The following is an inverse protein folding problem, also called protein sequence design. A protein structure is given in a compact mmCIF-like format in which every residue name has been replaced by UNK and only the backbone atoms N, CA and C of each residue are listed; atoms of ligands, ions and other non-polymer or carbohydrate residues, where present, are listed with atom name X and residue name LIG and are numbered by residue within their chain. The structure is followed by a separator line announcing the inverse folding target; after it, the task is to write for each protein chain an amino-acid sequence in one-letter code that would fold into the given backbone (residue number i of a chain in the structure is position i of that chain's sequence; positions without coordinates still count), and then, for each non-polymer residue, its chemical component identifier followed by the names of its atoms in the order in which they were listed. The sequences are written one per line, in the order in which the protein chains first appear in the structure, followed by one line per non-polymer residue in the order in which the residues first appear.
data_IF_578189654553
#
_entry.id   IF_578189654553
#
_cell.length_a   1.000
_cell.length_b   1.000
_cell.length_c   1.000
_cell.angle_alpha   90.00
_cell.angle_beta   90.00
_cell.angle_gamma   90.00
#
_symmetry.space_group_name_H-M   'P 1'
#
loop_
_entity.id
_entity.type
_entity.pdbx_description
1 polymer ?
#
# COMPACT_ATOMS: atom_id res chain seq x y z
N UNK A 1 26.47 -64.52 35.81
CA UNK A 1 25.92 -62.89 34.97
C UNK A 1 27.64 -61.83 34.75
N UNK A 2 28.33 -61.85 33.68
CA UNK A 2 29.56 -61.24 32.80
C UNK A 2 28.86 -59.56 32.50
N UNK A 3 28.93 -59.19 33.89
CA UNK A 3 29.06 -57.61 33.32
C UNK A 3 29.90 -56.70 32.18
N UNK A 4 29.51 -56.56 30.93
CA UNK A 4 30.72 -56.00 30.31
C UNK A 4 30.74 -54.94 30.80
N UNK A 5 32.29 -54.28 30.93
CA UNK A 5 32.60 -52.96 31.56
C UNK A 5 32.79 -52.34 30.09
N UNK A 6 31.73 -51.46 29.68
CA UNK A 6 31.55 -50.84 28.10
C UNK A 6 32.78 -49.37 28.60
N UNK A 7 33.94 -49.13 27.83
CA UNK A 7 34.96 -48.31 27.75
C UNK A 7 34.39 -46.76 27.48
N UNK A 8 34.70 -45.84 29.05
CA UNK A 8 34.10 -44.24 28.58
C UNK A 8 34.49 -43.66 27.46
N UNK A 9 35.94 -44.15 26.93
CA UNK A 9 36.40 -44.10 25.79
C UNK A 9 35.31 -43.76 24.55
N UNK A 10 35.16 -45.00 24.52
CA UNK A 10 34.04 -44.79 23.31
C UNK A 10 33.02 -44.26 23.07
N UNK A 11 32.71 -44.06 24.65
CA UNK A 11 31.12 -43.04 24.97
C UNK A 11 31.42 -41.37 24.18
N UNK A 12 32.66 -41.01 24.76
CA UNK A 12 33.02 -39.84 24.49
C UNK A 12 33.45 -39.32 23.22
N UNK A 13 33.79 -40.13 22.52
CA UNK A 13 33.81 -40.65 20.83
C UNK A 13 32.68 -40.77 19.71
N UNK A 14 31.06 -41.38 20.46
CA UNK A 14 30.59 -41.23 20.22
C UNK A 14 29.70 -40.12 20.32
N UNK A 15 29.57 -39.24 21.65
CA UNK A 15 29.39 -38.29 21.64
C UNK A 15 29.72 -37.39 20.52
N UNK A 16 30.93 -37.16 20.66
CA UNK A 16 31.17 -35.90 19.46
C UNK A 16 30.95 -35.68 17.95
N UNK A 17 30.50 -36.84 17.74
CA UNK A 17 30.03 -37.27 16.51
C UNK A 17 28.47 -36.99 16.67
N UNK A 18 27.42 -37.08 17.32
CA UNK A 18 26.06 -36.66 17.29
C UNK A 18 26.42 -34.97 17.39
N UNK A 19 27.00 -34.18 17.93
CA UNK A 19 26.95 -33.07 17.86
C UNK A 19 27.87 -32.29 16.52
N UNK A 20 28.00 -33.14 15.54
CA UNK A 20 29.12 -32.45 14.02
C UNK A 20 27.39 -32.52 13.43
N UNK A 21 26.87 -34.05 13.66
CA UNK A 21 25.98 -33.78 12.58
C UNK A 21 24.51 -33.39 12.89
N UNK A 22 24.58 -32.56 14.06
CA UNK A 22 23.35 -31.82 14.15
C UNK A 22 23.19 -30.20 12.82
N UNK A 23 24.99 -29.78 13.00
CA UNK A 23 24.96 -28.33 12.68
C UNK A 23 25.32 -28.64 10.77
N UNK A 24 25.31 -30.38 10.05
CA UNK A 24 25.19 -30.55 8.77
C UNK A 24 24.03 -30.17 8.36
N UNK A 25 22.86 -30.44 8.98
CA UNK A 25 21.42 -30.87 8.67
C UNK A 25 20.29 -29.70 8.79
N UNK A 26 21.18 -28.26 8.73
CA UNK A 26 20.67 -27.51 8.64
C UNK A 26 20.03 -26.76 7.24
N UNK A 27 18.45 -27.17 7.60
CA UNK A 27 17.81 -27.16 6.29
C UNK A 27 17.97 -25.54 5.59
N UNK A 28 18.22 -25.38 4.07
CA UNK A 28 18.38 -24.46 3.61
C UNK A 28 17.48 -23.41 3.91
N UNK A 29 17.59 -22.40 4.27
CA UNK A 29 16.82 -20.97 4.52
C UNK A 29 15.63 -21.08 3.53
N UNK A 30 14.63 -21.38 3.65
CA UNK A 30 13.59 -21.31 2.95
C UNK A 30 13.43 -19.50 3.13
N UNK A 31 12.84 -18.75 1.79
CA UNK A 31 12.69 -17.84 1.44
C UNK A 31 11.43 -17.56 1.78
N UNK A 32 11.47 -16.60 2.73
CA UNK A 32 10.21 -16.24 3.51
C UNK A 32 9.79 -14.91 2.64
N UNK A 33 8.34 -15.27 2.05
CA UNK A 33 7.60 -13.91 1.78
C UNK A 33 7.06 -13.60 2.68
N UNK A 34 6.97 -12.08 2.53
CA UNK A 34 6.00 -11.00 3.53
C UNK A 34 5.52 -10.58 2.65
N UNK A 35 4.39 -10.58 2.70
CA UNK A 35 3.17 -9.81 2.02
C UNK A 35 3.42 -8.05 3.22
N UNK A 36 3.95 -7.24 2.86
CA UNK A 36 4.08 -5.69 3.05
C UNK A 36 3.12 -5.07 2.60
N UNK A 37 1.96 -4.38 3.45
CA UNK A 37 1.14 -3.53 2.80
C UNK A 37 1.47 -2.29 2.56
N UNK A 38 1.58 -2.21 1.10
CA UNK A 38 2.40 -1.04 0.39
C UNK A 38 0.80 0.28 0.17
N UNK A 39 0.90 1.51 0.48
CA UNK A 39 0.05 2.67 0.75
C UNK A 39 -0.18 3.26 -0.40
N UNK A 40 -1.31 3.12 -1.22
CA UNK A 40 -1.88 3.13 -2.26
C UNK A 40 -2.86 4.64 -1.86
N UNK A 41 -2.83 5.36 -3.07
CA UNK A 41 -3.44 6.44 -2.89
C UNK A 41 -5.30 6.49 -3.29
N UNK A 42 -6.12 6.69 -2.61
CA UNK A 42 -7.43 6.21 -2.21
C UNK A 42 -7.98 6.99 -3.81
N UNK A 43 -7.63 7.98 -4.07
CA UNK A 43 -7.96 8.68 -5.08
C UNK A 43 -6.76 8.12 -6.42
N UNK A 44 -7.45 7.68 -7.56
CA UNK A 44 -6.49 7.10 -8.28
C UNK A 44 -6.43 8.32 -9.60
N UNK A 45 -7.64 8.77 -9.84
CA UNK A 45 -7.92 10.10 -11.04
C UNK A 45 -8.77 11.42 -10.02
N UNK A 46 -7.78 12.36 -10.35
CA UNK A 46 -8.56 13.75 -9.94
C UNK A 46 -9.87 14.25 -11.06
N UNK A 47 -10.77 14.52 -11.01
CA UNK A 47 -11.70 14.78 -12.13
C UNK A 47 -10.67 16.16 -12.49
N UNK A 48 -11.24 16.39 -14.03
CA UNK A 48 -10.73 17.76 -14.12
C UNK A 48 -11.42 19.08 -14.10
N UNK A 49 -11.33 19.88 -13.77
CA UNK A 49 -11.80 20.95 -13.14
C UNK A 49 -12.14 21.64 -15.12
N UNK A 50 -13.45 22.43 -14.91
CA UNK A 50 -13.83 22.99 -15.93
C UNK A 50 -13.27 24.13 -16.33
N UNK A 51 -13.11 24.66 -17.51
CA UNK A 51 -12.75 26.35 -17.73
C UNK A 51 -14.75 26.96 -18.12
N UNK A 52 -14.51 27.95 -16.33
CA UNK A 52 -15.68 28.73 -16.42
C UNK A 52 -15.99 29.80 -16.98
N UNK A 53 -17.06 29.85 -17.82
CA UNK A 53 -17.50 31.31 -18.42
C UNK A 53 -17.57 32.59 -17.72
N UNK A 54 -17.28 32.21 -16.13
CA UNK A 54 -17.16 33.75 -15.29
C UNK A 54 -15.78 33.84 -15.11
N UNK A 55 -14.58 32.68 -15.04
CA UNK A 55 -13.29 32.78 -14.65
C UNK A 55 -13.15 33.84 -16.08
N UNK A 56 -13.21 33.75 -17.73
CA UNK A 56 -12.62 34.56 -18.71
C UNK A 56 -13.49 36.28 -18.28
N UNK A 57 -14.19 36.87 -17.83
CA UNK A 57 -14.57 37.86 -17.65
C UNK A 57 -13.87 39.18 -17.01
N UNK A 58 -13.56 39.65 -17.48
CA UNK A 58 -12.37 41.18 -16.78
C UNK A 58 -13.12 41.62 -15.32
N UNK A 59 -12.06 41.83 -14.52
CA UNK A 59 -12.70 42.29 -13.27
C UNK A 59 -13.59 43.42 -13.30
N UNK A 60 -13.94 43.89 -14.33
CA UNK A 60 -14.60 45.58 -14.47
C UNK A 60 -15.54 44.77 -15.28
N UNK A 61 -16.00 43.97 -15.46
CA UNK A 61 -17.45 43.03 -16.24
C UNK A 61 -18.14 43.55 -14.78
N UNK A 62 -19.49 44.40 -15.74
CA UNK A 62 -20.54 44.36 -15.72
C UNK A 62 -21.04 43.21 -14.47
N UNK A 63 -21.66 44.38 -13.12
CA UNK A 63 -22.74 42.93 -12.65
C UNK A 63 -23.68 41.89 -13.73
N UNK A 64 -24.45 42.37 -14.33
CA UNK A 64 -25.65 41.20 -15.57
C UNK A 64 -24.57 40.24 -16.08
N UNK A 65 -23.50 41.09 -16.65
CA UNK A 65 -22.51 39.71 -17.16
C UNK A 65 -21.96 38.92 -16.35
N UNK A 66 -21.08 39.00 -15.20
CA UNK A 66 -21.09 38.18 -14.52
C UNK A 66 -22.08 37.43 -14.04
N UNK A 67 -23.48 37.82 -13.37
CA UNK A 67 -24.88 36.87 -13.01
C UNK A 67 -24.65 36.08 -14.46
N UNK A 68 -24.77 36.37 -15.53
CA UNK A 68 -25.91 35.68 -16.25
C UNK A 68 -24.75 34.59 -16.78
N UNK A 69 -23.25 34.88 -16.60
CA UNK A 69 -22.00 33.85 -16.91
C UNK A 69 -21.92 32.46 -15.89
N UNK A 70 -22.15 33.50 -14.47
CA UNK A 70 -22.47 32.02 -13.24
C UNK A 70 -23.38 31.07 -13.55
N UNK A 71 -24.84 31.70 -14.29
CA UNK A 71 -25.68 30.89 -14.75
C UNK A 71 -25.54 29.96 -15.30
N UNK A 72 -24.83 30.28 -16.48
CA UNK A 72 -24.29 29.41 -17.51
C UNK A 72 -23.01 28.18 -16.83
N UNK A 73 -22.55 28.24 -15.50
CA UNK A 73 -21.82 27.54 -15.31
C UNK A 73 -22.25 26.94 -14.27
N UNK A 74 -23.54 26.82 -13.77
CA UNK A 74 -24.52 26.31 -12.62
C UNK A 74 -24.44 24.84 -13.08
N UNK A 75 -24.74 24.62 -13.86
CA UNK A 75 -25.13 22.63 -14.16
C UNK A 75 -23.76 22.29 -14.18
N UNK A 76 -22.46 23.12 -15.01
CA UNK A 76 -21.37 22.23 -14.90
C UNK A 76 -20.69 22.30 -13.80
N UNK A 77 -20.24 23.51 -12.59
CA UNK A 77 -20.12 23.53 -11.56
C UNK A 77 -20.87 22.42 -10.27
N UNK A 78 -22.00 22.15 -10.66
CA UNK A 78 -22.53 21.30 -9.62
C UNK A 78 -22.06 19.37 -10.30
N UNK A 79 -22.04 19.59 -11.36
CA UNK A 79 -21.44 17.84 -11.77
C UNK A 79 -20.30 18.28 -11.64
N UNK A 80 -18.91 18.64 -11.86
CA UNK A 80 -17.91 18.97 -11.17
C UNK A 80 -17.56 18.48 -9.71
N UNK A 81 -18.50 18.93 -9.02
CA UNK A 81 -18.86 18.96 -7.39
C UNK A 81 -19.20 17.19 -7.50
N UNK A 82 -19.98 17.13 -7.77
CA UNK A 82 -20.96 15.77 -7.53
C UNK A 82 -19.43 14.78 -7.75
N UNK A 83 -18.79 14.97 -9.46
CA UNK A 83 -17.37 14.00 -9.41
C UNK A 83 -16.70 14.06 -8.07
N UNK A 84 -16.37 15.13 -7.58
CA UNK A 84 -15.73 15.33 -6.55
C UNK A 84 -15.57 14.60 -5.51
N UNK A 85 -17.30 14.60 -5.14
CA UNK A 85 -18.24 13.87 -3.79
C UNK A 85 -17.93 11.95 -3.52
N UNK A 86 -18.03 11.56 -5.55
CA UNK A 86 -17.66 10.61 -5.99
C UNK A 86 -16.40 9.61 -5.50
N UNK A 87 -15.27 10.71 -6.45
CA UNK A 87 -14.24 10.38 -5.81
C UNK A 87 -13.31 10.41 -4.47
N UNK A 88 -14.27 11.27 -3.46
CA UNK A 88 -13.84 11.32 -1.86
C UNK A 88 -14.57 10.27 -1.46
N UNK A 89 -15.70 9.53 -1.97
CA UNK A 89 -16.20 8.68 -0.86
C UNK A 89 -15.43 6.97 -0.80
N UNK A 90 -14.64 6.97 -2.19
CA UNK A 90 -13.67 5.78 -2.50
C UNK A 90 -13.07 6.14 -1.60
N UNK A 91 -12.66 7.32 -0.49
CA UNK A 91 -11.65 6.99 0.11
C UNK A 91 -12.04 7.44 2.28
N UNK A 92 -13.39 6.96 2.32
CA UNK A 92 -13.31 7.14 3.38
C UNK A 92 -14.07 5.65 3.96
#
# INVERSE_FOLDING_TARGET
MKRKIVSLTKLASSTSLVLLVGCANAPPRANQTVEVPVYVPCIAERPQRPIYEFDKLPADASDGQKVIALARDWLRSRTYEFKLEVALQGCV
#
